data_IF_897295408586
#
_entry.id   IF_897295408586
#
_cell.length_a   1.000
_cell.length_b   1.000
_cell.length_c   1.000
_cell.angle_alpha   90.00
_cell.angle_beta   90.00
_cell.angle_gamma   90.00
#
_symmetry.space_group_name_H-M   'P 1'
#
loop_
_entity.id
_entity.type
_entity.pdbx_description
1 polymer ?
#
# COMPACT_ATOMS: atom_id res chain seq x y z
N UNK A 1 51.30 27.00 -9.57
CA UNK A 1 50.85 25.77 -9.50
C UNK A 1 50.04 24.75 -11.10
N UNK A 2 50.72 24.01 -11.86
CA UNK A 2 50.51 23.48 -13.10
C UNK A 2 48.85 23.15 -13.14
N UNK A 3 47.83 23.67 -14.49
CA UNK A 3 47.22 23.68 -14.64
C UNK A 3 46.79 22.17 -14.23
N UNK A 4 47.45 21.44 -15.39
CA UNK A 4 47.26 20.16 -15.31
C UNK A 4 46.94 19.09 -13.94
N UNK A 5 47.49 19.57 -12.90
CA UNK A 5 47.72 19.18 -11.63
C UNK A 5 46.36 19.25 -11.01
N UNK A 6 45.32 20.38 -11.13
CA UNK A 6 44.26 20.82 -10.51
C UNK A 6 43.50 20.23 -11.25
N UNK A 7 43.59 19.80 -12.68
CA UNK A 7 42.42 19.02 -13.33
C UNK A 7 42.56 17.61 -12.71
N UNK A 8 43.86 16.81 -12.62
CA UNK A 8 43.67 15.40 -12.03
C UNK A 8 43.69 15.49 -10.42
N UNK A 9 43.79 16.52 -10.13
CA UNK A 9 42.99 16.72 -8.12
C UNK A 9 41.21 16.52 -8.64
N UNK A 10 40.66 16.79 -9.53
CA UNK A 10 39.44 17.32 -9.13
C UNK A 10 38.42 15.83 -9.92
N UNK A 11 39.63 15.30 -10.73
CA UNK A 11 39.00 13.96 -11.31
C UNK A 11 38.79 12.83 -10.30
N UNK A 12 40.05 12.96 -9.42
CA UNK A 12 39.88 12.34 -8.34
C UNK A 12 39.31 12.23 -7.43
N UNK A 13 38.63 13.96 -7.32
CA UNK A 13 37.59 13.97 -5.90
C UNK A 13 36.06 13.55 -6.42
N UNK A 14 36.29 13.98 -8.25
CA UNK A 14 34.83 12.60 -8.77
C UNK A 14 34.69 11.63 -8.00
N UNK A 15 35.89 10.60 -8.39
CA UNK A 15 35.95 9.13 -8.80
C UNK A 15 35.79 8.95 -6.91
N UNK A 16 36.30 9.81 -6.14
CA UNK A 16 35.62 9.43 -4.60
C UNK A 16 34.72 9.57 -4.35
N UNK A 17 33.54 10.52 -4.84
CA UNK A 17 32.19 11.17 -4.77
C UNK A 17 31.52 9.96 -5.20
N UNK A 18 31.94 9.39 -5.60
CA UNK A 18 30.51 7.69 -6.13
C UNK A 18 31.15 6.40 -5.75
N UNK A 19 31.31 6.48 -4.50
CA UNK A 19 32.22 4.83 -3.49
C UNK A 19 31.64 5.18 -2.39
N UNK A 20 30.64 6.09 -2.06
CA UNK A 20 29.82 6.23 -0.92
C UNK A 20 28.28 5.67 -0.67
N UNK A 21 27.53 5.16 -1.75
CA UNK A 21 26.31 4.68 -1.77
C UNK A 21 26.13 3.47 -2.03
N UNK A 22 26.96 2.08 -1.43
CA UNK A 22 27.08 1.16 -1.44
C UNK A 22 26.38 0.70 0.43
N UNK A 23 25.33 0.53 0.82
CA UNK A 23 24.81 0.14 2.47
C UNK A 23 23.66 0.12 2.34
N UNK A 24 22.69 1.17 1.74
CA UNK A 24 21.65 2.09 2.31
C UNK A 24 20.47 1.36 2.16
N UNK A 25 20.17 0.66 0.81
CA UNK A 25 19.55 0.39 -0.12
C UNK A 25 18.03 -0.04 0.30
N UNK A 26 17.06 0.22 1.53
CA UNK A 26 15.96 0.31 1.75
C UNK A 26 14.96 1.53 2.51
N UNK A 27 16.16 2.45 3.13
CA UNK A 27 15.82 3.32 3.82
C UNK A 27 15.03 4.64 3.42
N UNK A 28 14.05 5.20 2.84
CA UNK A 28 13.66 6.66 2.93
C UNK A 28 13.09 7.41 3.53
N UNK A 29 13.44 8.21 3.29
CA UNK A 29 13.09 9.53 4.17
C UNK A 29 11.61 9.53 4.97
N UNK A 30 11.13 9.87 5.70
CA UNK A 30 9.97 9.21 6.49
C UNK A 30 9.75 10.25 7.71
N UNK A 31 8.48 10.20 8.35
CA UNK A 31 8.00 9.70 9.61
C UNK A 31 6.83 9.38 10.29
N UNK A 32 6.76 8.85 11.52
CA UNK A 32 5.88 8.06 12.38
C UNK A 32 4.97 9.05 12.95
N UNK A 33 3.29 8.89 13.28
CA UNK A 33 2.88 9.61 14.74
C UNK A 33 2.71 8.47 15.27
N UNK A 34 3.25 8.54 16.42
CA UNK A 34 2.52 7.50 17.44
C UNK A 34 1.12 7.25 17.80
N UNK A 35 0.47 6.38 18.48
CA UNK A 35 -1.08 6.33 19.10
C UNK A 35 -1.01 8.08 20.25
N UNK A 36 0.47 8.33 20.85
CA UNK A 36 0.09 9.15 22.07
C UNK A 36 0.17 10.52 21.27
N UNK A 37 0.20 11.15 19.60
CA UNK A 37 0.38 11.85 19.00
C UNK A 37 2.19 12.03 18.56
N UNK A 38 3.22 11.76 19.61
CA UNK A 38 4.24 12.10 19.27
C UNK A 38 5.40 11.65 17.44
N UNK A 39 5.58 12.67 16.94
CA UNK A 39 5.75 12.45 15.72
C UNK A 39 7.14 12.18 15.87
N UNK A 40 8.08 11.22 14.97
CA UNK A 40 9.20 10.83 14.98
C UNK A 40 9.20 10.97 13.61
N UNK A 41 10.61 11.51 13.32
CA UNK A 41 11.11 11.74 11.88
C UNK A 41 12.47 11.28 11.71
N UNK A 42 12.27 10.40 10.79
CA UNK A 42 13.70 9.19 10.48
C UNK A 42 13.96 9.00 8.96
N UNK A 43 14.43 7.81 8.58
CA UNK A 43 14.42 7.20 7.49
C UNK A 43 13.50 5.59 7.95
N UNK A 44 12.97 5.34 7.14
CA UNK A 44 11.78 3.90 7.27
C UNK A 44 12.26 3.47 6.03
N UNK A 45 11.89 1.75 6.28
CA UNK A 45 12.35 0.70 5.59
C UNK A 45 10.89 0.30 4.53
N UNK A 46 10.75 0.40 3.63
CA UNK A 46 9.19 -0.78 2.82
C UNK A 46 9.88 -1.82 2.30
N UNK A 47 9.21 -2.87 2.34
CA UNK A 47 8.83 -3.86 1.93
C UNK A 47 8.40 -4.50 1.04
N UNK A 48 8.28 -3.87 -0.45
CA UNK A 48 7.63 -4.02 -2.13
C UNK A 48 7.78 -5.49 -2.39
N UNK A 49 7.99 -6.11 -1.56
CA UNK A 49 8.58 -7.86 -2.33
C UNK A 49 8.12 -8.45 -1.45
N UNK A 50 7.15 -7.84 0.35
CA UNK A 50 6.52 -7.98 1.24
C UNK A 50 5.51 -7.48 1.43
N UNK A 51 4.73 -6.62 0.73
CA UNK A 51 4.23 -5.32 1.46
C UNK A 51 3.24 -5.35 2.71
N UNK A 52 2.57 -7.21 3.07
CA UNK A 52 2.41 -7.10 4.02
C UNK A 52 2.82 -6.87 5.44
N UNK A 53 4.41 -6.91 5.21
CA UNK A 53 5.66 -6.28 6.02
C UNK A 53 4.53 -4.74 6.92
N UNK A 54 4.73 -3.79 5.92
CA UNK A 54 4.46 -2.82 5.94
C UNK A 54 3.42 -2.59 6.77
N UNK A 55 2.14 -3.29 6.91
CA UNK A 55 0.74 -3.45 7.68
C UNK A 55 0.86 -4.11 9.27
N UNK A 56 2.07 -4.49 9.30
CA UNK A 56 2.36 -4.84 10.86
C UNK A 56 3.36 -4.00 11.65
N UNK A 57 4.15 -3.72 10.64
CA UNK A 57 5.14 -3.03 11.31
C UNK A 57 6.08 -2.04 10.63
N UNK A 58 6.92 -1.21 10.96
CA UNK A 58 7.97 -0.59 10.25
C UNK A 58 9.49 -0.47 11.18
N UNK A 59 10.42 -0.75 10.33
CA UNK A 59 11.56 -0.13 11.02
C UNK A 59 12.19 1.04 10.65
N UNK A 60 12.39 2.06 11.67
CA UNK A 60 12.24 3.42 11.80
C UNK A 60 13.96 3.32 12.72
N UNK A 61 14.74 4.66 11.80
CA UNK A 61 15.79 5.15 12.29
C UNK A 61 15.77 6.67 12.59
N UNK A 62 15.97 6.92 13.57
CA UNK A 62 15.56 7.82 14.43
C UNK A 62 16.15 9.51 13.95
N UNK A 63 16.00 10.02 12.94
CA UNK A 63 16.97 11.30 12.64
C UNK A 63 17.63 11.98 13.96
N UNK A 64 16.98 12.27 15.21
CA UNK A 64 17.60 12.70 16.39
C UNK A 64 18.70 11.62 16.64
N UNK A 65 18.41 10.59 17.16
CA UNK A 65 19.62 9.63 17.43
C UNK A 65 20.61 9.24 16.46
N UNK A 66 20.35 9.51 15.10
CA UNK A 66 21.50 9.08 14.14
C UNK A 66 22.52 10.55 14.14
N UNK A 67 21.56 11.95 14.50
CA UNK A 67 22.84 13.07 14.84
C UNK A 67 23.80 12.73 15.73
N UNK A 68 23.08 12.50 16.55
CA UNK A 68 23.87 11.73 18.05
C UNK A 68 24.93 10.40 18.03
N UNK A 69 24.58 9.60 16.99
CA UNK A 69 25.33 8.53 16.89
C UNK A 69 24.74 7.88 15.39
N UNK A 70 25.84 8.17 14.33
CA UNK A 70 25.74 7.38 13.27
C UNK A 70 25.51 5.86 13.51
N UNK A 71 26.16 4.99 14.13
CA UNK A 71 25.98 4.12 14.18
C UNK A 71 24.28 3.39 14.64
N UNK A 72 23.43 4.18 15.10
CA UNK A 72 21.81 4.19 15.68
C UNK A 72 21.16 2.86 14.90
N UNK A 73 20.98 1.82 15.63
CA UNK A 73 19.98 0.75 14.97
C UNK A 73 18.63 1.05 14.90
N UNK A 74 18.00 0.71 13.73
CA UNK A 74 16.47 0.39 13.47
C UNK A 74 15.47 0.58 14.72
N UNK A 75 14.58 1.07 15.24
CA UNK A 75 13.46 0.77 16.14
C UNK A 75 12.31 0.05 15.22
N UNK A 76 11.87 -1.21 15.95
CA UNK A 76 10.51 -1.72 15.48
C UNK A 76 9.57 -1.44 16.20
N UNK A 77 8.55 -0.99 15.22
CA UNK A 77 6.91 -0.14 15.43
C UNK A 77 6.35 -0.69 15.06
N UNK A 78 5.48 -1.49 16.06
CA UNK A 78 4.25 -2.54 15.35
C UNK A 78 2.77 -1.63 15.02
N UNK A 79 2.08 -1.47 14.15
CA UNK A 79 1.27 -1.25 13.95
C UNK A 79 0.23 -0.95 14.43
N UNK A 80 0.09 -1.37 16.22
CA UNK A 80 -0.59 -1.15 17.39
C UNK A 80 0.24 -0.04 18.12
N UNK A 81 0.93 0.59 18.13
CA UNK A 81 2.02 1.50 18.42
C UNK A 81 1.63 2.99 17.86
N UNK A 82 1.31 2.88 16.40
CA UNK A 82 1.41 3.76 15.58
C UNK A 82 0.41 4.33 14.65
N UNK A 83 -0.30 5.70 14.91
CA UNK A 83 -1.53 6.34 14.63
C UNK A 83 -1.48 6.04 12.93
N UNK A 84 -0.32 6.54 12.46
CA UNK A 84 0.09 6.97 10.73
C UNK A 84 1.53 6.71 10.86
N UNK A 85 1.94 6.83 9.69
CA UNK A 85 3.51 7.15 8.79
C UNK A 85 3.43 7.14 7.77
N UNK A 86 4.05 7.74 7.14
CA UNK A 86 4.90 8.37 5.50
C UNK A 86 5.95 8.55 5.11
N UNK A 87 6.17 7.55 4.01
CA UNK A 87 7.35 7.43 3.53
C UNK A 87 7.81 8.13 2.11
N UNK A 88 8.30 8.75 2.03
CA UNK A 88 8.18 9.47 0.67
C UNK A 88 6.54 10.32 0.21
N UNK A 89 6.62 9.72 -0.82
CA UNK A 89 4.81 9.94 -1.64
C UNK A 89 3.80 9.40 -0.48
N UNK A 90 4.22 7.92 0.37
CA UNK A 90 3.38 6.91 0.69
C UNK A 90 2.56 7.08 1.85
N UNK A 91 1.56 7.19 2.24
CA UNK A 91 1.25 7.56 3.50
C UNK A 91 0.24 6.18 4.27
N UNK A 92 0.73 6.04 4.90
CA UNK A 92 -0.25 4.88 5.58
C UNK A 92 -1.24 5.30 6.71
N UNK A 93 -2.40 4.95 7.34
CA UNK A 93 -3.41 4.84 8.03
C UNK A 93 -3.31 3.26 8.56
N UNK A 94 -3.95 3.94 10.38
CA UNK A 94 -4.52 2.84 10.73
C UNK A 94 -5.63 2.56 10.33
N UNK A 95 -6.01 1.63 10.24
CA UNK A 95 -7.38 0.85 9.75
C UNK A 95 -7.31 -0.44 10.63
N UNK A 96 -8.61 -0.50 11.05
CA UNK A 96 -9.47 -1.69 11.37
C UNK A 96 -10.21 -2.51 10.44
N UNK A 97 -10.07 -3.71 10.47
CA UNK A 97 -10.33 -4.76 9.13
C UNK A 97 -10.00 -6.13 9.82
N UNK A 98 -11.15 -6.74 9.58
CA UNK A 98 -10.98 -8.54 9.91
C UNK A 98 -11.20 -9.45 8.41
N UNK A 99 -10.18 -9.85 7.69
CA UNK A 99 -10.10 -10.59 7.07
C UNK A 99 -10.32 -12.07 7.06
N UNK A 100 -11.85 -12.02 7.22
CA UNK A 100 -12.77 -13.36 6.95
C UNK A 100 -12.31 -14.18 6.29
N UNK A 101 -11.96 -14.10 5.10
CA UNK A 101 -11.16 -15.30 4.50
C UNK A 101 -9.73 -15.91 4.84
N UNK A 102 -9.32 -14.82 5.59
CA UNK A 102 -7.47 -15.29 5.73
C UNK A 102 -7.74 -15.22 7.08
N UNK A 103 -8.66 -15.44 8.34
CA UNK A 103 -8.56 -15.78 9.32
C UNK A 103 -7.19 -16.26 10.33
N UNK A 104 -6.03 -15.07 10.66
CA UNK A 104 -5.20 -16.14 11.24
C UNK A 104 -5.44 -15.94 13.07
N UNK A 105 -4.37 -16.52 13.23
CA UNK A 105 -4.45 -17.19 14.87
C UNK A 105 -4.00 -15.66 15.66
N UNK A 106 -3.22 -15.07 14.70
CA UNK A 106 -2.85 -13.40 15.37
C UNK A 106 -3.75 -12.61 15.29
N UNK A 107 -5.17 -12.56 14.32
CA UNK A 107 -6.13 -12.47 14.19
C UNK A 107 -7.26 -12.09 15.58
N UNK A 108 -6.92 -12.56 16.51
CA UNK A 108 -7.52 -12.64 17.65
C UNK A 108 -6.93 -11.55 18.82
N UNK A 109 -6.09 -10.59 18.31
CA UNK A 109 -5.48 -9.47 18.71
C UNK A 109 -6.06 -8.73 18.62
N UNK A 110 -5.33 -7.27 18.40
CA UNK A 110 -5.85 -6.04 17.63
C UNK A 110 -6.04 -6.31 15.80
N UNK A 111 -7.31 -6.34 15.65
CA UNK A 111 -7.33 -6.24 13.84
C UNK A 111 -7.22 -5.03 13.40
N UNK A 112 -5.98 -4.00 13.56
CA UNK A 112 -5.52 -3.11 13.25
C UNK A 112 -4.24 -3.25 12.20
N UNK A 113 -4.62 -2.20 11.10
CA UNK A 113 -3.37 -3.00 10.27
C UNK A 113 -2.72 -0.89 9.50
N UNK A 114 -1.81 -0.87 9.26
CA UNK A 114 -1.17 0.01 8.87
C UNK A 114 -1.23 0.14 7.19
N UNK A 115 -2.43 0.44 6.71
CA UNK A 115 -2.44 0.74 5.19
C UNK A 115 -2.30 1.83 4.08
N UNK A 116 -1.71 1.20 3.42
CA UNK A 116 -1.21 2.51 2.31
C UNK A 116 -3.15 3.49 1.83
N UNK A 117 -2.48 4.57 2.20
CA UNK A 117 -3.76 5.27 1.71
C UNK A 117 -3.46 5.99 0.22
N UNK A 118 -4.90 5.44 -0.62
CA UNK A 118 -4.98 5.42 -2.23
C UNK A 118 -6.06 6.86 -2.51
N UNK A 119 -7.07 7.05 -1.70
CA UNK A 119 -7.70 7.72 -1.98
C UNK A 119 -7.99 8.77 -0.13
N UNK A 120 -8.38 10.12 -0.11
CA UNK A 120 -8.98 10.49 0.95
C UNK A 120 -9.58 11.83 0.90
N UNK A 121 -11.10 11.70 1.79
CA UNK A 121 -11.85 12.89 1.15
C UNK A 121 -13.18 12.18 2.11
N UNK A 122 -14.28 12.63 1.28
CA UNK A 122 -15.50 11.62 1.88
C UNK A 122 -15.41 10.42 1.83
N UNK A 123 -14.72 9.58 0.81
CA UNK A 123 -14.50 8.13 0.42
C UNK A 123 -12.78 8.03 0.81
N UNK A 124 -12.91 7.80 1.76
CA UNK A 124 -11.38 6.95 1.82
C UNK A 124 -11.09 5.37 1.76
N UNK A 125 -9.90 5.32 0.63
CA UNK A 125 -9.53 4.52 0.16
C UNK A 125 -8.52 3.64 0.95
N UNK A 126 -7.87 2.14 0.89
CA UNK A 126 -6.73 1.84 1.34
C UNK A 126 -6.34 0.63 0.58
N UNK A 127 -5.34 0.41 0.69
CA UNK A 127 -4.66 -1.14 0.36
C UNK A 127 -4.55 -2.43 1.01
N UNK A 128 -5.05 -3.16 1.10
CA UNK A 128 -4.79 -4.21 2.42
C UNK A 128 -4.64 -5.56 1.26
N UNK A 129 -3.41 -6.20 2.12
CA UNK A 129 -2.56 -7.89 1.40
C UNK A 129 -2.87 -8.09 2.68
N UNK A 130 -3.50 -9.71 2.07
CA UNK A 130 -3.58 -10.64 3.14
C UNK A 130 -2.03 -11.27 3.59
N UNK A 131 -1.82 -11.80 4.83
CA UNK A 131 -1.02 -12.04 5.16
C UNK A 131 -0.22 -13.92 4.78
N UNK A 132 0.58 -14.28 4.87
CA UNK A 132 1.26 -15.14 5.21
C UNK A 132 0.66 -16.14 6.38
N UNK A 133 0.39 -17.32 6.24
CA UNK A 133 0.04 -18.24 7.58
C UNK A 133 0.78 -18.07 8.70
N UNK A 134 0.23 -18.40 9.22
CA UNK A 134 1.08 -18.45 11.03
C UNK A 134 1.87 -19.34 10.69
N UNK A 135 1.52 -20.62 10.12
CA UNK A 135 1.98 -21.79 9.74
C UNK A 135 1.85 -22.48 8.95
N UNK A 136 3.45 -23.01 7.99
CA UNK A 136 3.35 -23.69 6.68
C UNK A 136 3.80 -25.26 6.98
N UNK A 137 3.25 -26.32 6.21
CA UNK A 137 3.69 -27.68 6.15
C UNK A 137 3.85 -27.81 4.60
N UNK A 138 5.28 -28.14 4.62
CA UNK A 138 5.53 -28.67 3.14
C UNK A 138 6.11 -29.91 3.18
N UNK A 139 5.99 -30.85 2.10
CA UNK A 139 6.33 -32.25 2.29
C UNK A 139 6.86 -32.21 0.50
N UNK A 140 8.37 -32.66 0.06
CA UNK A 140 8.01 -32.41 -1.38
C UNK A 140 9.43 -32.33 -1.54
N UNK A 141 10.56 -32.12 -2.70
CA UNK A 141 11.71 -31.25 -2.96
C UNK A 141 11.71 -29.90 -2.40
N UNK A 142 13.34 -29.76 -2.77
CA UNK A 142 13.59 -28.30 -2.80
C UNK A 142 13.10 -27.25 -4.12
N UNK A 143 13.33 -27.98 -5.47
CA UNK A 143 12.50 -27.31 -6.29
C UNK A 143 11.13 -27.15 -6.25
N UNK A 144 10.42 -28.23 -5.95
CA UNK A 144 9.00 -28.20 -5.20
C UNK A 144 8.58 -26.96 -4.23
N UNK A 145 9.78 -26.93 -3.44
CA UNK A 145 9.01 -25.75 -2.18
C UNK A 145 9.34 -24.71 -2.67
N UNK A 146 10.31 -24.20 -3.69
CA UNK A 146 11.02 -23.06 -4.44
C UNK A 146 9.43 -22.74 -5.30
N UNK A 147 9.14 -23.52 -6.06
CA UNK A 147 7.62 -23.09 -7.04
C UNK A 147 6.31 -23.19 -6.46
N UNK A 148 6.25 -23.86 -5.06
CA UNK A 148 5.12 -24.19 -4.18
C UNK A 148 4.81 -22.26 -3.32
N UNK A 149 6.43 -21.80 -2.81
CA UNK A 149 6.73 -20.56 -1.71
C UNK A 149 5.90 -19.43 -3.13
N UNK A 150 6.77 -19.55 -4.42
CA UNK A 150 6.54 -18.60 -5.29
C UNK A 150 5.36 -18.58 -6.11
N UNK A 151 3.95 -19.42 -5.99
CA UNK A 151 3.12 -19.30 -6.04
C UNK A 151 2.51 -18.86 -5.08
N UNK A 152 2.45 -19.26 -4.12
CA UNK A 152 1.71 -18.82 -2.64
C UNK A 152 2.02 -17.27 -2.76
N UNK A 153 3.34 -16.69 -2.57
CA UNK A 153 3.71 -14.97 -2.42
C UNK A 153 2.96 -14.21 -3.54
N UNK A 154 3.07 -14.90 -5.04
CA UNK A 154 2.42 -14.20 -6.02
C UNK A 154 0.61 -13.87 -6.21
N UNK A 155 0.23 -15.29 -5.29
CA UNK A 155 -1.01 -14.68 -4.48
C UNK A 155 -1.42 -14.22 -3.39
N UNK A 156 -0.62 -13.99 -2.71
CA UNK A 156 -0.66 -12.71 -1.76
C UNK A 156 -0.40 -11.09 -2.93
N UNK A 157 0.34 -11.05 -3.10
CA UNK A 157 0.67 -9.54 -3.92
C UNK A 157 -0.84 -9.84 -4.82
N UNK A 158 -1.42 -10.66 -5.30
CA UNK A 158 -2.08 -10.35 -6.83
C UNK A 158 -3.56 -10.55 -5.72
N UNK A 159 -3.93 -11.00 -4.57
CA UNK A 159 -4.52 -11.37 -4.02
C UNK A 159 -5.32 -9.84 -3.26
N UNK A 160 -4.58 -8.93 -3.09
CA UNK A 160 -4.72 -7.55 -2.74
C UNK A 160 -6.34 -6.87 -2.66
N UNK A 161 -6.71 -6.27 -1.71
CA UNK A 161 -8.33 -5.76 -1.27
C UNK A 161 -7.91 -4.07 -1.53
N UNK A 162 -9.07 -3.41 -1.84
CA UNK A 162 -9.13 -2.26 -1.89
C UNK A 162 -10.48 -1.69 -0.92
N UNK A 163 -9.95 -1.27 0.14
CA UNK A 163 -10.73 -1.30 1.23
C UNK A 163 -11.15 -0.14 1.52
N UNK A 164 -12.81 0.49 1.34
CA UNK A 164 -13.32 1.51 1.05
C UNK A 164 -14.35 1.72 2.20
N UNK A 165 -14.36 3.03 2.46
CA UNK A 165 -15.42 3.56 3.70
C UNK A 165 -15.82 5.12 2.85
N UNK A 166 -16.95 5.30 3.24
CA UNK A 166 -17.64 6.46 3.13
C UNK A 166 -18.32 7.35 4.48
N UNK A 167 -17.97 8.67 4.09
CA UNK A 167 -18.09 9.63 5.11
C UNK A 167 -17.58 9.00 6.57
N UNK A 168 -16.66 8.14 6.71
CA UNK A 168 -15.68 7.23 7.99
C UNK A 168 -17.70 6.40 8.38
N UNK A 169 -18.41 6.07 7.70
CA UNK A 169 -19.38 5.09 8.09
C UNK A 169 -19.35 3.88 7.81
N UNK A 170 -19.31 2.79 8.55
CA UNK A 170 -19.71 1.41 8.90
C UNK A 170 -18.39 0.86 8.38
N UNK A 171 -18.40 -0.49 8.24
CA UNK A 171 -17.08 -1.38 8.34
C UNK A 171 -16.43 -0.78 7.05
N UNK A 172 -15.16 -0.85 6.72
CA UNK A 172 -14.25 -1.33 5.83
C UNK A 172 -14.70 -2.17 4.51
N UNK A 173 -15.10 -1.44 3.31
CA UNK A 173 -15.54 -3.06 2.38
C UNK A 173 -14.65 -2.98 1.38
N UNK A 174 -14.84 -4.23 0.77
CA UNK A 174 -13.33 -4.56 -0.70
C UNK A 174 -14.31 -3.88 -1.90
N UNK A 175 -13.90 -2.79 -2.38
CA UNK A 175 -14.42 -2.41 -3.66
C UNK A 175 -14.73 -3.34 -4.67
N UNK A 176 -14.10 -4.18 -4.49
CA UNK A 176 -13.58 -5.37 -5.82
C UNK A 176 -15.11 -6.16 -6.08
N UNK A 177 -15.91 -5.91 -4.43
CA UNK A 177 -17.02 -7.15 -4.18
C UNK A 177 -18.26 -6.43 -3.87
N UNK A 178 -18.07 -4.97 -3.75
CA UNK A 178 -18.80 -3.68 -3.16
C UNK A 178 -19.74 -3.47 -4.32
N UNK A 179 -21.35 -3.16 -4.21
CA UNK A 179 -21.79 -2.27 -5.71
C UNK A 179 -21.38 -0.53 -5.26
N UNK A 180 -20.51 -0.12 -6.08
CA UNK A 180 -19.76 1.50 -5.62
C UNK A 180 -20.58 2.45 -6.45
N UNK A 181 -21.85 2.00 -7.03
CA UNK A 181 -22.59 2.96 -7.71
C UNK A 181 -23.69 3.69 -6.70
N UNK A 182 -24.11 3.47 -5.24
CA UNK A 182 -24.59 4.37 -3.99
C UNK A 182 -23.26 4.75 -3.75
N UNK A 183 -22.18 4.76 -3.57
CA UNK A 183 -21.09 5.84 -3.15
C UNK A 183 -20.90 7.15 -4.15
N UNK A 184 -20.98 6.92 -5.30
CA UNK A 184 -21.65 8.13 -5.70
C UNK A 184 -23.08 8.61 -6.41
N UNK A 185 -24.23 7.88 -5.39
CA UNK A 185 -25.00 8.61 -6.11
C UNK A 185 -25.30 10.18 -5.77
N UNK A 186 -24.94 10.51 -4.67
CA UNK A 186 -25.04 12.36 -4.46
C UNK A 186 -23.67 12.99 -5.14
N UNK A 187 -23.23 12.74 -6.23
CA UNK A 187 -22.37 12.93 -7.39
C UNK A 187 -22.69 12.45 -8.63
N UNK A 188 -23.99 12.86 -9.50
CA UNK A 188 -24.32 12.39 -10.95
C UNK A 188 -23.72 12.04 -12.16
N UNK A 189 -22.42 13.68 -11.57
CA UNK A 189 -21.50 13.33 -12.81
C UNK A 189 -20.61 12.53 -12.67
N UNK A 190 -19.90 12.12 -11.77
CA UNK A 190 -18.87 11.30 -11.49
C UNK A 190 -19.65 9.81 -11.78
N UNK A 191 -20.95 9.27 -11.06
CA UNK A 191 -22.16 8.61 -11.27
C UNK A 191 -22.45 7.68 -12.72
N UNK A 192 -22.18 9.06 -13.45
CA UNK A 192 -22.43 8.78 -14.86
C UNK A 192 -21.45 8.13 -15.93
N UNK A 193 -19.96 9.25 -15.10
CA UNK A 193 -18.65 8.58 -15.68
C UNK A 193 -17.89 7.18 -15.32
N UNK A 194 -18.59 6.95 -14.60
CA UNK A 194 -18.32 5.48 -14.03
C UNK A 194 -19.71 4.42 -14.19
N UNK A 195 -20.45 4.72 -14.82
CA UNK A 195 -21.02 3.85 -15.28
C UNK A 195 -20.99 3.43 -16.84
N UNK A 196 -20.19 4.66 -17.60
CA UNK A 196 -20.06 4.89 -18.68
C UNK A 196 -18.50 4.33 -18.67
N UNK A 197 -18.07 3.41 -17.81
CA UNK A 197 -16.20 3.52 -17.70
C UNK A 197 -15.50 4.21 -18.31
N UNK A 198 -15.72 5.45 -17.88
CA UNK A 198 -14.66 6.77 -18.07
C UNK A 198 -13.23 6.51 -17.17
N UNK A 199 -13.40 5.63 -15.87
CA UNK A 199 -12.31 6.01 -15.13
C UNK A 199 -11.42 4.84 -15.68
N UNK A 200 -11.57 3.77 -16.66
CA UNK A 200 -10.92 2.57 -16.79
C UNK A 200 -12.00 1.37 -16.25
N UNK A 201 -12.74 0.96 -15.75
CA UNK A 201 -13.45 0.44 -15.44
C UNK A 201 -14.38 -0.35 -16.29
N UNK A 202 -14.74 -1.13 -16.58
CA UNK A 202 -15.82 -1.90 -17.60
C UNK A 202 -17.26 -0.95 -17.50
N UNK A 203 -17.82 -0.91 -18.42
CA UNK A 203 -19.45 -0.40 -18.39
C UNK A 203 -20.08 -1.04 -18.27
N UNK A 204 -20.91 -0.20 -17.08
CA UNK A 204 -22.43 -1.09 -16.55
C UNK A 204 -23.58 -1.46 -17.37
N UNK A 205 -23.30 -2.28 -17.95
CA UNK A 205 -24.47 -2.59 -19.04
C UNK A 205 -25.75 -3.98 -17.84
N UNK A 206 -26.98 -2.84 -18.28
CA UNK A 206 -28.15 -3.40 -17.37
C UNK A 206 -28.24 -4.91 -17.76
N UNK A 207 -27.92 -4.92 -19.30
CA UNK A 207 -28.49 -6.66 -19.61
C UNK A 207 -27.11 -6.99 -20.17
N UNK A 208 -26.02 -7.56 -18.91
CA UNK A 208 -25.08 -8.56 -20.02
C UNK A 208 -25.91 -10.27 -19.68
N UNK A 209 -26.11 -10.78 -21.13
CA UNK A 209 -25.75 -12.38 -21.19
C UNK A 209 -25.11 -12.78 -20.47
N UNK A 210 -25.15 -14.04 -19.57
CA UNK A 210 -24.46 -15.16 -18.85
C UNK A 210 -22.79 -15.15 -19.69
N UNK A 211 -22.54 -15.26 -21.09
CA UNK A 211 -21.68 -15.34 -21.65
C UNK A 211 -20.51 -14.01 -20.84
N UNK A 212 -21.43 -12.82 -21.00
CA UNK A 212 -20.97 -11.16 -21.13
C UNK A 212 -20.59 -11.61 -19.33
N UNK A 213 -21.28 -12.33 -18.61
CA UNK A 213 -20.75 -12.52 -17.27
C UNK A 213 -19.76 -13.33 -16.72
N UNK A 214 -19.65 -14.31 -17.25
CA UNK A 214 -18.18 -15.39 -17.67
C UNK A 214 -17.25 -14.54 -17.85
N UNK A 215 -16.97 -13.85 -18.93
CA UNK A 215 -15.84 -13.19 -19.17
C UNK A 215 -15.77 -12.24 -18.35
N UNK A 216 -16.73 -11.75 -17.91
CA UNK A 216 -16.42 -10.63 -16.67
C UNK A 216 -15.58 -11.36 -15.57
N UNK A 217 -15.74 -12.25 -15.53
CA UNK A 217 -15.50 -13.06 -14.03
C UNK A 217 -13.75 -13.20 -14.43
N UNK A 218 -14.22 -13.84 -15.35
CA UNK A 218 -12.26 -14.42 -16.37
C UNK A 218 -11.39 -13.14 -16.08
N UNK A 219 -12.03 -11.76 -16.54
CA UNK A 219 -11.03 -10.52 -16.94
C UNK A 219 -11.37 -9.96 -15.01
N UNK A 220 -11.46 -10.29 -14.09
CA UNK A 220 -11.36 -9.47 -12.99
C UNK A 220 -10.56 -10.01 -12.32
N UNK A 221 -9.82 -11.29 -12.58
CA UNK A 221 -8.57 -11.34 -11.79
C UNK A 221 -7.51 -11.22 -12.92
N UNK A 222 -7.52 -11.49 -13.99
CA UNK A 222 -6.40 -10.77 -14.97
C UNK A 222 -5.70 -9.28 -14.97
N UNK A 223 -7.07 -8.52 -14.68
CA UNK A 223 -6.88 -7.23 -15.03
C UNK A 223 -7.60 -6.40 -13.54
N UNK A 224 -7.40 -6.92 -12.62
CA UNK A 224 -7.24 -6.42 -11.15
C UNK A 224 -6.44 -5.59 -10.77
N UNK A 225 -5.51 -4.98 -11.16
CA UNK A 225 -4.29 -3.66 -11.09
C UNK A 225 -5.38 -2.85 -11.66
N UNK A 226 -5.19 -3.00 -13.22
CA UNK A 226 -6.38 -1.46 -13.64
C UNK A 226 -7.80 -1.31 -13.04
N UNK A 227 -8.49 -1.99 -12.90
CA UNK A 227 -9.51 -1.86 -11.57
C UNK A 227 -9.04 -1.43 -10.72
N UNK A 228 -8.41 -2.01 -10.11
CA UNK A 228 -7.99 -0.62 -9.02
C UNK A 228 -7.77 0.63 -9.28
N UNK A 229 -7.22 0.92 -9.63
CA UNK A 229 -6.66 2.29 -10.51
C UNK A 229 -7.77 2.94 -11.10
N UNK A 230 -8.83 2.20 -12.19
CA UNK A 230 -10.11 2.80 -12.10
C UNK A 230 -10.86 3.16 -11.02
N UNK A 231 -10.82 2.21 -10.16
CA UNK A 231 -11.64 2.62 -8.58
C UNK A 231 -11.70 4.00 -7.77
N UNK A 232 -9.88 3.84 -7.89
CA UNK A 232 -9.07 5.01 -7.13
C UNK A 232 -9.31 6.23 -7.60
N UNK A 233 -9.22 6.34 -9.29
CA UNK A 233 -9.53 7.35 -9.75
C UNK A 233 -10.64 8.15 -9.60
N UNK A 234 -12.06 7.39 -9.71
CA UNK A 234 -13.18 7.48 -9.65
C UNK A 234 -13.28 8.02 -7.70
N UNK A 235 -13.06 7.88 -6.74
CA UNK A 235 -13.03 7.81 -5.66
C UNK A 235 -11.96 9.24 -5.65
N UNK A 236 -11.10 9.49 -6.09
CA UNK A 236 -10.62 10.93 -6.18
C UNK A 236 -11.24 11.94 -6.90
N UNK A 237 -11.79 11.43 -8.27
CA UNK A 237 -12.93 12.40 -8.63
C UNK A 237 -14.00 13.09 -7.96
N UNK A 238 -14.98 11.89 -6.94
CA UNK A 238 -15.75 12.32 -6.42
C UNK A 238 -15.53 13.16 -4.88
N UNK A 239 -14.18 12.56 -4.23
CA UNK A 239 -13.76 13.61 -3.24
C UNK A 239 -13.55 15.05 -3.75
N UNK A 240 -12.76 14.97 -4.93
CA UNK A 240 -12.78 16.58 -5.32
C UNK A 240 -13.65 17.85 -5.52
N UNK A 241 -14.45 16.84 -6.21
CA UNK A 241 -15.83 17.89 -6.17
C UNK A 241 -16.76 17.76 -5.03
N UNK A 242 -16.33 16.79 -4.12
CA UNK A 242 -17.38 17.23 -2.39
C UNK A 242 -16.33 17.49 -1.62
N UNK A 243 -15.26 18.60 -2.01
CA UNK A 243 -14.42 19.47 -1.32
C UNK A 243 -14.98 20.27 -0.51
N UNK A 244 -15.12 20.15 0.88
CA UNK A 244 -15.79 21.14 2.00
C UNK A 244 -17.04 20.62 1.72
N UNK A 245 -17.84 19.60 1.88
CA UNK A 245 -19.14 19.39 2.01
C UNK A 245 -18.80 18.57 2.81
N UNK A 246 -18.66 18.74 4.10
CA UNK A 246 -18.58 18.07 5.63
C UNK A 246 -19.63 18.34 6.21
#
# INVERSE_FOLDING_TARGET
MNKKHLNYLMVILLVFTFSASKAQNGYQPGYAILNDGTRISGSIILYDDAPWHNQRFIFLKDSAQLAVNPKTKAKKYKADDLKFYQVGTRAFDKVHFVDLENLQLKSLGTNDHMLERLATGRIKAHRFYSYEADTEGFAGTEEEFIEWKKKRTNALFTGFKILITKDNEGKAKNAFDTDLQPYFEDTPEVLAKYKGGGYGNEPIVVKKGLAAKMMAMAKKAAFKPQLAEAYVNAFNDYNDKNKGKN
#
